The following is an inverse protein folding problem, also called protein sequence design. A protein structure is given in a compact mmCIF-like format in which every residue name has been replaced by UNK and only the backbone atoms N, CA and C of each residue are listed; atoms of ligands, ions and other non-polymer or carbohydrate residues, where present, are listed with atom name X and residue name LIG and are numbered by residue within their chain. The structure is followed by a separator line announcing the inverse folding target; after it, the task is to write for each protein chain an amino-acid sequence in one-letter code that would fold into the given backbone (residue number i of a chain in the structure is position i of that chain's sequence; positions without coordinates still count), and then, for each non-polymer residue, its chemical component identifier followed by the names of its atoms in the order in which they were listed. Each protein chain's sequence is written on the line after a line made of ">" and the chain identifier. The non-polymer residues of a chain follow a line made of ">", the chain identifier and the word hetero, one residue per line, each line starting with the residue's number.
data_IF_309003287618
#
_entry.id   IF_309003287618
#
_cell.length_a   1.000
_cell.length_b   1.000
_cell.length_c   1.000
_cell.angle_alpha   90.00
_cell.angle_beta   90.00
_cell.angle_gamma   90.00
#
_symmetry.space_group_name_H-M   'P 1'
#
loop_
_entity.id
_entity.type
_entity.pdbx_description
1 polymer ?
#
# COMPACT_ATOMS: atom_id res chain seq x y z
N UNK A 1 -33.77 7.30 -29.61
CA UNK A 1 -32.60 6.72 -28.51
C UNK A 1 -32.16 5.49 -29.13
N UNK A 2 -30.44 5.99 -29.20
CA UNK A 2 -29.57 4.79 -29.56
C UNK A 2 -28.35 4.76 -28.20
N UNK A 3 -28.61 3.72 -27.83
CA UNK A 3 -27.49 3.35 -26.63
C UNK A 3 -26.51 3.07 -26.82
N UNK A 4 -26.06 4.72 -26.67
CA UNK A 4 -23.61 4.31 -26.54
C UNK A 4 -22.99 3.35 -25.28
N UNK A 5 -23.32 1.95 -25.88
CA UNK A 5 -22.93 0.83 -24.69
C UNK A 5 -21.22 1.18 -25.97
N UNK A 6 -20.44 1.78 -24.74
CA UNK A 6 -18.79 2.32 -25.04
C UNK A 6 -18.48 1.33 -23.74
N UNK A 7 -17.59 0.27 -23.93
CA UNK A 7 -16.43 -0.42 -23.31
C UNK A 7 -16.21 0.94 -21.89
N UNK A 8 -16.69 0.49 -21.01
CA UNK A 8 -16.71 1.32 -19.84
C UNK A 8 -14.76 1.40 -19.52
N UNK A 9 -13.82 0.61 -20.03
CA UNK A 9 -12.61 0.52 -20.09
C UNK A 9 -11.90 -0.38 -21.23
N UNK A 10 -10.85 0.07 -21.87
CA UNK A 10 -9.80 -0.54 -22.79
C UNK A 10 -9.22 -1.54 -21.97
N UNK A 11 -10.00 -2.75 -21.57
CA UNK A 11 -8.85 -3.85 -20.87
C UNK A 11 -7.60 -4.66 -21.62
N UNK A 12 -6.74 -4.28 -21.50
CA UNK A 12 -5.24 -4.83 -21.49
C UNK A 12 -5.20 -6.67 -21.10
N UNK A 13 -5.66 -7.62 -21.93
CA UNK A 13 -5.83 -8.89 -20.66
C UNK A 13 -5.17 -9.48 -21.45
N UNK A 14 -3.76 -10.20 -21.25
CA UNK A 14 -3.25 -11.24 -21.91
C UNK A 14 -2.25 -12.28 -20.80
N UNK A 15 -1.80 -13.29 -21.44
CA UNK A 15 -0.71 -13.67 -20.30
C UNK A 15 0.32 -13.51 -20.32
N UNK A 16 1.32 -13.62 -19.12
CA UNK A 16 2.08 -13.23 -18.80
C UNK A 16 3.42 -14.16 -19.99
N UNK A 17 4.31 -13.69 -20.45
CA UNK A 17 5.40 -14.58 -20.69
C UNK A 17 6.27 -15.38 -19.73
N UNK A 18 7.12 -15.69 -20.62
CA UNK A 18 7.61 -17.20 -19.43
C UNK A 18 8.68 -15.85 -18.55
N UNK A 19 8.69 -16.09 -17.52
CA UNK A 19 8.99 -15.02 -16.13
C UNK A 19 11.02 -15.75 -16.58
N UNK A 20 11.72 -14.65 -16.34
CA UNK A 20 12.57 -14.46 -16.87
C UNK A 20 13.95 -14.80 -15.66
N UNK A 21 13.21 -14.35 -13.92
CA UNK A 21 14.22 -14.73 -13.28
C UNK A 21 12.77 -14.73 -12.09
N UNK A 22 13.35 -14.80 -10.79
CA UNK A 22 12.42 -15.34 -9.53
C UNK A 22 11.93 -13.09 -8.86
N UNK A 23 12.84 -12.76 -9.10
CA UNK A 23 12.75 -11.22 -8.79
C UNK A 23 11.62 -10.62 -10.02
N UNK A 24 11.41 -10.74 -11.34
CA UNK A 24 10.32 -10.51 -12.16
C UNK A 24 9.15 -11.14 -11.98
N UNK A 25 9.06 -12.29 -11.62
CA UNK A 25 7.98 -13.11 -10.97
C UNK A 25 7.17 -12.28 -10.12
N UNK A 26 7.87 -12.10 -8.82
CA UNK A 26 7.75 -11.71 -7.60
C UNK A 26 7.05 -10.39 -7.88
N UNK A 27 7.84 -9.34 -8.40
CA UNK A 27 7.06 -7.78 -9.27
C UNK A 27 5.69 -8.31 -10.04
N UNK A 28 5.66 -8.52 -10.76
CA UNK A 28 4.31 -9.61 -11.25
C UNK A 28 3.38 -9.81 -10.50
N UNK A 29 3.57 -10.43 -9.86
CA UNK A 29 2.61 -11.20 -8.34
C UNK A 29 1.91 -10.18 -7.73
N UNK A 30 3.29 -9.02 -7.41
CA UNK A 30 2.63 -7.93 -6.13
C UNK A 30 2.08 -6.92 -7.45
N UNK A 31 2.47 -7.13 -8.11
CA UNK A 31 1.53 -6.29 -9.08
C UNK A 31 -0.15 -6.57 -9.59
N UNK A 32 -0.33 -8.08 -9.86
CA UNK A 32 -1.67 -8.50 -10.15
C UNK A 32 -2.42 -8.25 -8.26
N UNK A 33 -1.61 -8.92 -7.35
CA UNK A 33 -2.42 -8.74 -5.53
C UNK A 33 -2.62 -7.06 -5.80
N UNK A 34 -2.49 -5.93 -6.38
CA UNK A 34 -2.73 -4.86 -5.92
C UNK A 34 -3.77 -4.71 -6.88
N UNK A 35 -4.22 -5.24 -8.04
CA UNK A 35 -5.08 -4.94 -9.17
C UNK A 35 -6.15 -5.98 -8.13
N UNK A 36 -6.14 -6.75 -8.29
CA UNK A 36 -6.97 -8.23 -8.12
C UNK A 36 -7.75 -7.62 -6.92
N UNK A 37 -7.15 -7.30 -5.42
CA UNK A 37 -7.73 -6.90 -4.08
C UNK A 37 -7.72 -5.34 -3.96
N UNK A 38 -7.86 -5.04 -4.52
CA UNK A 38 -7.69 -3.22 -4.81
C UNK A 38 -9.78 -3.01 -3.39
N UNK A 39 -8.74 -1.96 -2.11
CA UNK A 39 -9.85 -1.72 -1.07
C UNK A 39 -10.01 -2.45 -0.80
N UNK A 40 -9.33 -4.00 -0.20
CA UNK A 40 -9.98 -5.08 0.31
C UNK A 40 -8.69 -5.42 1.68
N UNK A 41 -8.58 -4.11 1.85
CA UNK A 41 -7.19 -4.12 3.06
C UNK A 41 -5.81 -4.99 2.85
N UNK A 42 -6.17 -5.93 2.08
CA UNK A 42 -4.64 -6.68 2.11
C UNK A 42 -3.47 -5.49 1.54
N UNK A 43 -3.57 -4.51 0.82
CA UNK A 43 -2.24 -3.68 0.53
C UNK A 43 -1.26 -3.38 1.88
N UNK A 44 -1.49 -2.86 3.03
CA UNK A 44 -0.90 -2.37 3.92
C UNK A 44 -0.04 -3.79 4.44
N UNK A 45 -1.00 -5.24 4.85
CA UNK A 45 -0.10 -6.27 5.21
C UNK A 45 0.97 -7.05 4.74
N UNK A 46 -0.02 -6.25 2.57
CA UNK A 46 1.11 -6.94 1.91
C UNK A 46 2.59 -6.04 2.44
N UNK A 47 2.26 -5.14 1.94
CA UNK A 47 3.74 -4.18 2.11
C UNK A 47 4.57 -4.54 3.51
N UNK A 48 4.13 -4.75 4.49
CA UNK A 48 4.36 -5.22 5.90
C UNK A 48 4.99 -6.82 5.37
N UNK A 49 4.63 -7.53 5.04
CA UNK A 49 4.80 -8.79 4.57
C UNK A 49 6.54 -8.67 3.71
N UNK A 50 6.66 -7.53 3.05
CA UNK A 50 7.78 -7.46 2.17
C UNK A 50 8.56 -6.53 2.80
N UNK A 51 8.69 -5.85 3.80
CA UNK A 51 9.26 -4.81 3.87
C UNK A 51 9.27 -3.69 3.14
N UNK A 52 8.37 -3.26 2.75
CA UNK A 52 8.04 -2.18 1.63
C UNK A 52 7.34 -0.85 2.27
N UNK A 53 6.72 -1.00 3.08
CA UNK A 53 5.86 0.03 4.19
C UNK A 53 6.52 0.97 3.60
N UNK A 54 7.60 1.67 4.09
CA UNK A 54 8.40 3.06 4.28
C UNK A 54 8.84 3.63 2.77
N UNK A 55 9.34 2.32 2.13
CA UNK A 55 9.57 3.21 0.62
C UNK A 55 8.35 3.36 -0.54
N UNK A 56 7.16 2.32 -0.45
CA UNK A 56 5.99 2.33 -0.80
C UNK A 56 5.11 3.50 -0.50
N UNK A 57 4.93 3.63 0.68
CA UNK A 57 4.21 4.93 0.97
C UNK A 57 4.43 6.29 0.80
N UNK A 58 5.62 6.29 0.66
CA UNK A 58 6.15 7.84 1.10
C UNK A 58 6.28 8.20 -0.74
N UNK A 59 6.26 6.81 -1.62
CA UNK A 59 6.61 7.22 -3.31
C UNK A 59 5.08 7.54 -3.58
N UNK A 60 4.14 6.86 -2.66
CA UNK A 60 2.29 7.45 -3.43
C UNK A 60 2.46 8.81 -2.74
N UNK A 61 2.67 8.75 -1.77
CA UNK A 61 2.97 10.59 -0.90
C UNK A 61 3.15 11.47 -1.77
N UNK A 62 4.33 11.01 -2.41
CA UNK A 62 5.29 11.88 -3.05
C UNK A 62 4.13 12.04 -4.49
N UNK A 63 3.02 11.37 -5.04
CA UNK A 63 2.60 11.36 -6.14
C UNK A 63 1.08 11.87 -5.95
N UNK A 64 0.29 11.61 -4.79
CA UNK A 64 -0.91 11.83 -4.11
C UNK A 64 -0.84 13.80 -3.57
N UNK A 65 0.54 14.04 -3.46
CA UNK A 65 0.80 15.67 -3.13
C UNK A 65 0.51 16.40 -4.43
N UNK A 66 1.21 15.94 -5.30
CA UNK A 66 1.34 16.38 -6.45
C UNK A 66 -0.35 16.76 -7.47
N UNK A 67 -1.26 16.18 -6.73
CA UNK A 67 -2.82 15.86 -7.21
C UNK A 67 -3.64 17.70 -6.97
N UNK A 68 -4.39 17.93 -6.94
CA UNK A 68 -5.30 19.03 -6.56
C UNK A 68 -5.62 19.13 -4.93
N UNK A 69 -5.49 18.06 -4.56
CA UNK A 69 -5.93 17.57 -3.24
C UNK A 69 -4.86 17.55 -2.31
N UNK A 70 -3.39 17.65 -2.91
CA UNK A 70 -2.60 16.70 -2.50
C UNK A 70 -2.10 18.00 -1.50
N UNK A 71 -1.98 19.33 -1.28
CA UNK A 71 -1.40 20.22 -0.06
C UNK A 71 -2.52 19.93 1.06
N UNK A 72 -3.73 20.31 0.75
CA UNK A 72 -4.72 19.81 1.80
C UNK A 72 -4.68 18.84 2.88
N UNK A 73 -5.02 17.33 1.84
CA UNK A 73 -4.55 16.10 2.55
C UNK A 73 -3.08 15.54 3.11
N UNK A 74 -2.37 15.84 2.29
CA UNK A 74 -1.11 15.11 2.56
C UNK A 74 0.12 16.06 2.71
N UNK A 75 -0.40 17.22 2.98
CA UNK A 75 0.73 17.88 3.53
C UNK A 75 2.09 18.38 4.82
N UNK A 76 3.12 17.88 4.57
CA UNK A 76 4.14 17.05 5.24
C UNK A 76 4.06 15.87 5.65
N UNK A 77 3.43 15.36 5.14
CA UNK A 77 3.25 13.83 5.39
C UNK A 77 4.47 12.90 5.01
N UNK A 78 4.68 12.41 5.76
CA UNK A 78 5.74 11.77 5.92
C UNK A 78 6.10 10.04 6.44
N UNK A 79 5.99 9.34 6.13
CA UNK A 79 6.03 8.14 6.59
C UNK A 79 7.70 7.63 6.94
N UNK A 80 8.05 7.21 8.39
CA UNK A 80 8.99 6.98 9.09
C UNK A 80 9.54 5.24 9.68
N UNK A 81 10.58 5.04 9.92
CA UNK A 81 10.69 3.71 10.71
C UNK A 81 9.31 3.11 11.81
N UNK A 82 9.47 4.27 12.89
CA UNK A 82 8.24 4.21 13.58
C UNK A 82 6.87 4.06 13.23
N UNK A 83 6.26 4.07 11.84
CA UNK A 83 5.26 4.18 11.30
C UNK A 83 4.66 2.72 11.13
N UNK A 84 5.75 1.78 10.88
CA UNK A 84 5.35 0.63 9.90
C UNK A 84 3.96 0.05 10.91
N UNK A 85 4.17 0.30 12.02
CA UNK A 85 3.20 -0.61 13.09
C UNK A 85 2.47 0.95 13.85
N UNK A 86 1.31 0.13 14.54
CA UNK A 86 0.39 0.69 15.49
C UNK A 86 1.45 0.98 16.37
N UNK A 87 1.24 1.86 17.46
CA UNK A 87 1.86 1.73 18.95
C UNK A 87 0.78 0.84 19.63
N UNK A 88 1.69 0.09 20.72
CA UNK A 88 0.84 -0.53 21.70
C UNK A 88 0.20 0.85 22.77
N UNK A 89 -0.93 0.62 22.95
CA UNK A 89 -1.90 1.80 23.30
C UNK A 89 -0.84 2.38 24.77
N UNK A 90 -0.65 3.29 25.35
CA UNK A 90 -0.09 4.15 26.31
C UNK A 90 -1.17 3.00 27.52
N UNK A 91 -2.00 3.12 27.86
CA UNK A 91 -2.69 2.83 28.67
C UNK A 91 -2.40 1.28 29.10
N UNK A 92 -1.92 0.34 27.60
CA UNK A 92 -1.66 -1.21 28.30
C UNK A 92 -0.34 -1.44 28.76
N UNK A 93 0.30 -0.32 28.56
CA UNK A 93 1.83 -0.14 28.70
C UNK A 93 1.76 0.03 30.36
N UNK A 94 1.15 1.03 30.81
CA UNK A 94 1.24 1.32 32.02
C UNK A 94 0.51 0.30 33.10
N UNK A 95 -0.72 -0.54 33.27
CA UNK A 95 -1.33 -1.43 33.48
C UNK A 95 -0.41 -2.64 33.88
N UNK A 96 0.71 -2.83 32.55
CA UNK A 96 1.23 -3.73 32.23
C UNK A 96 2.35 -4.17 33.61
N UNK A 97 2.63 -2.71 34.39
CA UNK A 97 3.38 -2.96 35.33
C UNK A 97 4.72 -3.48 35.03
N UNK A 98 5.74 -2.73 33.70
CA UNK A 98 6.82 -3.46 32.90
C UNK A 98 6.75 -4.80 32.19
N UNK A 99 5.49 -5.07 32.18
CA UNK A 99 5.20 -6.32 31.27
C UNK A 99 5.44 -6.41 29.54
N UNK A 100 4.99 -5.20 29.48
CA UNK A 100 4.57 -5.09 28.14
C UNK A 100 5.69 -3.06 27.53
N UNK A 101 5.94 -3.60 26.52
CA UNK A 101 7.21 -2.36 26.11
C UNK A 101 6.72 -2.03 24.58
N UNK A 102 6.87 -0.85 24.68
CA UNK A 102 6.54 -0.21 23.03
C UNK A 102 7.41 -1.08 21.69
N UNK A 103 6.47 -0.80 20.68
CA UNK A 103 7.06 -1.46 19.47
C UNK A 103 8.23 -0.63 19.12
N UNK A 104 9.01 -0.77 18.23
CA UNK A 104 10.44 0.29 17.81
C UNK A 104 10.12 -0.20 16.14
#
# INVERSE_FOLDING_TARGET
>A
MREFWLEAANYVIDLYPAFPDTSFALKVIRFERKLELGQEGHRYYDLQRWDKVVSELNRILAFEKTMPWGDLIYSGAVVGPEDVNYPIPQRQIDISKGNLYQNR
#
